data_IF_091486421417
#
_entry.id   IF_091486421417
#
_cell.length_a   1.000
_cell.length_b   1.000
_cell.length_c   1.000
_cell.angle_alpha   90.00
_cell.angle_beta   90.00
_cell.angle_gamma   90.00
#
_symmetry.space_group_name_H-M   'P 1'
#
loop_
_entity.id
_entity.type
_entity.pdbx_description
1 polymer ?
#
# COMPACT_ATOMS: atom_id res chain seq x y z
N UNK A 1 -11.87 -20.85 -13.70
CA UNK A 1 -11.14 -19.55 -12.81
C UNK A 1 -11.39 -18.40 -13.67
N UNK A 2 -11.74 -17.01 -13.12
CA UNK A 2 -11.64 -16.04 -13.77
C UNK A 2 -10.74 -15.37 -14.60
N UNK A 3 -9.26 -16.24 -14.70
CA UNK A 3 -8.18 -16.45 -15.18
C UNK A 3 -8.30 -17.11 -16.74
N UNK A 4 -9.08 -18.39 -16.44
CA UNK A 4 -9.04 -19.18 -17.64
C UNK A 4 -10.30 -18.67 -18.52
N UNK A 5 -10.89 -17.46 -18.09
CA UNK A 5 -11.95 -17.36 -19.35
C UNK A 5 -11.56 -15.71 -20.01
N UNK A 6 -10.38 -15.61 -19.77
CA UNK A 6 -9.66 -14.61 -20.63
C UNK A 6 -8.96 -14.99 -21.44
N UNK A 7 -8.30 -16.21 -20.90
CA UNK A 7 -7.38 -16.24 -22.27
C UNK A 7 -7.62 -16.75 -23.62
N UNK A 8 -9.05 -17.09 -24.54
CA UNK A 8 -9.45 -17.16 -25.60
C UNK A 8 -9.27 -15.67 -25.87
N UNK A 9 -9.48 -14.44 -25.22
CA UNK A 9 -9.70 -13.07 -25.44
C UNK A 9 -8.02 -12.13 -25.93
N UNK A 10 -6.84 -13.48 -25.67
CA UNK A 10 -5.54 -13.16 -25.68
C UNK A 10 -5.25 -12.51 -27.38
N UNK A 11 -4.85 -11.08 -27.30
CA UNK A 11 -4.51 -10.42 -28.90
C UNK A 11 -5.84 -9.85 -29.48
N UNK A 12 -7.49 -9.64 -28.64
CA UNK A 12 -7.68 -8.93 -29.07
C UNK A 12 -8.16 -7.51 -28.63
N UNK A 13 -8.97 -6.64 -29.34
CA UNK A 13 -9.12 -5.59 -28.83
C UNK A 13 -10.77 -5.77 -28.70
N UNK A 14 -10.43 -5.17 -27.35
CA UNK A 14 -11.55 -5.26 -26.44
C UNK A 14 -12.38 -3.41 -26.33
N UNK A 15 -13.42 -3.27 -26.15
CA UNK A 15 -13.70 -1.79 -26.10
C UNK A 15 -14.34 -1.28 -24.75
N UNK A 16 -14.55 -0.07 -24.41
CA UNK A 16 -14.84 -0.17 -22.74
C UNK A 16 -15.46 -0.84 -22.36
N UNK A 17 -16.61 -1.08 -22.88
CA UNK A 17 -17.82 -1.58 -21.97
C UNK A 17 -17.56 -3.39 -22.02
N UNK A 18 -17.01 -3.50 -22.94
CA UNK A 18 -16.11 -5.09 -22.80
C UNK A 18 -15.41 -5.33 -21.68
N UNK A 19 -14.42 -4.69 -21.06
CA UNK A 19 -13.41 -4.48 -20.99
C UNK A 19 -13.92 -4.23 -19.09
N UNK A 20 -14.66 -3.23 -18.76
CA UNK A 20 -15.91 -3.31 -17.57
C UNK A 20 -16.28 -4.43 -17.33
N UNK A 21 -17.08 -5.11 -18.05
CA UNK A 21 -17.94 -6.41 -18.16
C UNK A 21 -17.19 -7.57 -17.95
N UNK A 22 -16.02 -7.69 -18.35
CA UNK A 22 -14.86 -8.58 -17.86
C UNK A 22 -14.02 -8.39 -15.99
N UNK A 23 -14.36 -7.38 -15.88
CA UNK A 23 -13.84 -6.72 -14.69
C UNK A 23 -12.22 -6.75 -14.89
N UNK A 24 -11.92 -6.11 -15.92
CA UNK A 24 -10.49 -5.59 -15.94
C UNK A 24 -10.11 -4.36 -15.94
N UNK A 25 -11.27 -3.74 -15.81
CA UNK A 25 -10.78 -2.15 -15.47
C UNK A 25 -12.07 -1.44 -14.39
N UNK A 26 -11.27 -0.61 -13.53
CA UNK A 26 -12.23 -0.31 -12.63
C UNK A 26 -13.90 0.54 -12.64
N UNK A 27 -13.84 1.49 -14.25
CA UNK A 27 -15.02 1.98 -14.44
C UNK A 27 -14.69 2.49 -15.77
N UNK A 28 -15.35 2.93 -16.96
CA UNK A 28 -15.34 3.44 -17.84
C UNK A 28 -15.94 4.61 -18.29
N UNK A 29 -15.63 5.81 -18.00
CA UNK A 29 -16.67 6.88 -17.82
C UNK A 29 -16.81 7.51 -19.77
N UNK A 30 -18.22 8.20 -19.92
CA UNK A 30 -17.98 8.83 -21.23
C UNK A 30 -17.07 10.03 -21.48
N UNK A 31 -17.21 10.54 -23.04
CA UNK A 31 -15.83 11.68 -23.10
C UNK A 31 -16.90 12.70 -22.33
N UNK A 32 -17.83 12.97 -21.71
CA UNK A 32 -18.82 13.94 -20.87
C UNK A 32 -17.95 14.10 -19.26
N UNK A 33 -18.02 12.83 -19.27
CA UNK A 33 -17.85 12.78 -17.63
C UNK A 33 -16.14 12.16 -17.24
N UNK A 34 -15.21 12.28 -18.07
CA UNK A 34 -14.30 11.70 -18.12
C UNK A 34 -13.31 12.75 -17.60
N UNK A 35 -13.55 14.15 -17.61
CA UNK A 35 -12.69 14.71 -17.32
C UNK A 35 -13.02 15.42 -15.61
N UNK A 36 -14.10 15.41 -15.23
CA UNK A 36 -14.57 15.21 -13.80
C UNK A 36 -14.21 13.96 -13.12
N UNK A 37 -14.79 12.55 -13.66
CA UNK A 37 -14.39 11.61 -12.40
C UNK A 37 -12.73 11.82 -12.30
N UNK A 38 -12.29 11.58 -13.78
CA UNK A 38 -11.01 11.22 -13.46
C UNK A 38 -10.05 12.19 -12.56
N UNK A 39 -10.62 13.85 -12.51
CA UNK A 39 -10.16 14.99 -11.53
C UNK A 39 -10.56 14.87 -10.17
N UNK A 40 -12.05 13.95 -9.96
CA UNK A 40 -12.00 14.07 -8.24
C UNK A 40 -11.38 12.72 -7.73
N UNK A 41 -11.15 11.28 -8.36
CA UNK A 41 -10.66 10.80 -7.72
C UNK A 41 -9.10 11.02 -7.30
N UNK A 42 -8.88 11.69 -8.10
CA UNK A 42 -7.16 12.13 -7.97
C UNK A 42 -7.23 13.53 -6.70
N UNK A 43 -8.05 14.56 -6.84
CA UNK A 43 -8.12 15.70 -5.58
C UNK A 43 -8.45 14.61 -4.40
N UNK A 44 -9.53 13.63 -4.43
CA UNK A 44 -9.79 12.60 -3.19
C UNK A 44 -8.60 11.93 -2.57
N UNK A 45 -7.58 11.28 -3.69
CA UNK A 45 -6.21 10.79 -3.45
C UNK A 45 -5.47 11.84 -2.80
N UNK A 46 -5.31 13.16 -3.17
CA UNK A 46 -4.31 13.81 -2.31
C UNK A 46 -5.12 14.17 -1.46
N UNK A 47 -6.23 14.51 -1.07
CA UNK A 47 -7.14 14.56 -0.20
C UNK A 47 -6.76 13.80 1.40
N UNK A 48 -6.54 12.95 1.21
CA UNK A 48 -6.59 11.63 2.66
C UNK A 48 -5.09 11.59 2.51
N UNK A 49 -4.76 11.18 4.12
CA UNK A 49 -4.03 11.01 4.93
C UNK A 49 -2.86 9.75 3.98
N UNK A 50 -1.95 10.23 3.73
CA UNK A 50 -0.69 9.66 2.52
C UNK A 50 -0.43 8.35 3.31
N UNK A 51 -0.23 8.06 4.89
CA UNK A 51 -0.50 7.33 5.61
C UNK A 51 -1.35 6.19 6.26
N UNK A 52 -2.59 6.63 5.68
CA UNK A 52 -3.82 5.92 6.03
C UNK A 52 -3.62 4.95 4.17
N UNK A 53 -3.64 6.00 3.18
CA UNK A 53 -3.64 4.71 1.77
C UNK A 53 -2.53 4.32 1.84
N UNK A 54 -1.65 4.67 2.00
CA UNK A 54 0.24 3.33 2.01
C UNK A 54 -0.52 2.32 2.56
N UNK A 55 -1.02 2.43 4.20
CA UNK A 55 -1.73 1.12 4.71
C UNK A 55 -2.76 0.46 4.20
N UNK A 56 -3.62 0.92 3.76
CA UNK A 56 -5.15 0.59 3.17
C UNK A 56 -4.52 0.02 1.14
N UNK A 57 -3.57 0.53 0.63
CA UNK A 57 -2.41 0.07 -0.69
C UNK A 57 -2.11 -1.55 -0.35
N UNK A 58 -1.42 -1.24 0.93
CA UNK A 58 -0.35 -2.61 1.35
C UNK A 58 -1.63 -3.87 1.74
N UNK A 59 -2.42 -3.87 2.14
CA UNK A 59 -3.73 -4.68 2.14
C UNK A 59 -4.29 -5.27 1.16
N UNK A 60 -4.79 -4.55 0.41
CA UNK A 60 -5.48 -4.26 -0.61
C UNK A 60 -4.86 -5.20 -2.06
N UNK A 61 -3.89 -4.66 -2.25
CA UNK A 61 -2.87 -5.62 -3.11
C UNK A 61 -2.48 -6.70 -3.26
N UNK A 62 -2.28 -7.30 -1.73
CA UNK A 62 -1.96 -8.46 -0.90
C UNK A 62 -2.43 -8.74 -0.26
N UNK A 63 -3.91 -8.99 -0.53
CA UNK A 63 -5.28 -9.84 0.44
C UNK A 63 -5.19 -11.16 0.27
N UNK A 64 -4.56 -12.17 0.02
CA UNK A 64 -4.35 -12.93 -0.56
C UNK A 64 -3.55 -14.16 0.03
N UNK A 65 -2.68 -15.05 -0.78
CA UNK A 65 -1.25 -16.03 -0.29
C UNK A 65 -0.31 -14.97 -0.10
N UNK A 66 0.67 -15.39 1.40
CA UNK A 66 1.80 -14.93 1.85
C UNK A 66 2.75 -15.83 1.02
N UNK A 67 3.59 -15.71 1.00
CA UNK A 67 5.13 -15.51 0.37
C UNK A 67 6.24 -15.45 1.31
N UNK A 68 7.12 -15.64 1.05
CA UNK A 68 8.31 -15.48 1.90
C UNK A 68 8.73 -13.97 1.67
N UNK A 69 8.46 -13.15 0.59
CA UNK A 69 8.73 -11.94 0.26
C UNK A 69 7.31 -11.12 0.35
N UNK A 70 6.23 -11.21 0.48
CA UNK A 70 4.76 -10.62 0.84
C UNK A 70 4.95 -10.49 2.45
N UNK A 71 5.98 -11.75 2.93
CA UNK A 71 6.00 -11.88 4.27
C UNK A 71 7.03 -10.59 5.13
N UNK A 72 7.96 -10.40 4.13
CA UNK A 72 9.31 -9.72 4.51
C UNK A 72 8.12 -8.09 4.03
N UNK A 73 7.52 -7.88 3.50
CA UNK A 73 7.03 -6.27 2.75
C UNK A 73 6.17 -6.17 3.69
N UNK A 74 4.97 -6.52 4.31
CA UNK A 74 3.82 -6.92 4.78
C UNK A 74 4.17 -6.80 6.66
N UNK A 75 4.54 -8.00 6.93
CA UNK A 75 4.59 -8.37 8.38
C UNK A 75 6.07 -8.36 8.67
N UNK A 76 7.14 -8.51 8.11
CA UNK A 76 8.74 -7.69 8.94
C UNK A 76 8.90 -6.49 8.72
N UNK A 77 8.74 -5.56 7.48
CA UNK A 77 8.45 -4.43 7.30
C UNK A 77 7.59 -3.31 8.18
N UNK A 78 6.13 -3.61 8.33
CA UNK A 78 5.51 -2.91 9.00
C UNK A 78 5.71 -2.65 10.76
N UNK A 79 6.15 -3.91 10.90
CA UNK A 79 6.70 -4.06 12.83
C UNK A 79 8.15 -2.82 12.54
N UNK A 80 8.70 -3.15 11.52
CA UNK A 80 9.98 -2.27 11.80
C UNK A 80 9.86 -1.08 10.99
N UNK A 81 8.64 -0.19 10.72
CA UNK A 81 8.56 0.73 10.18
C UNK A 81 7.46 1.47 11.37
N UNK A 82 7.12 0.67 12.31
CA UNK A 82 6.50 0.94 13.24
C UNK A 82 7.66 1.05 14.63
N UNK A 83 8.72 0.38 14.59
CA UNK A 83 10.14 0.46 15.65
C UNK A 83 10.54 1.56 15.18
N UNK A 84 10.70 1.99 13.56
CA UNK A 84 11.63 3.55 13.56
C UNK A 84 11.30 4.57 13.58
N UNK A 85 10.02 5.22 14.10
CA UNK A 85 9.43 6.36 14.10
C UNK A 85 9.29 6.15 15.47
N UNK A 86 9.80 5.60 17.03
CA UNK A 86 9.65 5.70 18.13
C UNK A 86 11.01 5.95 18.45
N UNK A 87 10.76 6.56 19.39
CA UNK A 87 12.11 7.47 20.56
C UNK A 87 12.88 6.28 21.14
N UNK A 88 12.24 5.37 21.64
CA UNK A 88 13.13 4.00 22.06
C UNK A 88 14.70 4.10 20.88
N UNK A 89 13.98 3.68 19.60
CA UNK A 89 14.80 3.41 18.36
C UNK A 89 15.83 4.86 18.09
N UNK A 90 15.52 5.76 17.71
CA UNK A 90 15.55 6.94 16.89
C UNK A 90 15.76 8.44 17.67
N UNK A 91 15.61 8.20 18.57
CA UNK A 91 15.17 9.47 20.08
C UNK A 91 16.93 9.86 20.19
N UNK A 92 16.81 11.21 20.93
CA UNK A 92 18.07 12.13 21.22
C UNK A 92 18.91 11.16 22.14
N UNK A 93 18.13 9.91 23.42
CA UNK A 93 19.15 9.03 23.69
C UNK A 93 18.54 7.59 23.40
N UNK A 94 18.11 7.53 22.66
CA UNK A 94 17.27 6.37 22.00
C UNK A 94 18.66 5.41 20.98
N UNK A 95 18.31 3.96 20.77
CA UNK A 95 19.54 3.08 20.69
C UNK A 95 20.28 3.37 19.39
N UNK A 96 19.81 4.30 18.67
CA UNK A 96 20.94 4.20 17.48
C UNK A 96 21.76 5.39 17.04
N UNK A 97 20.80 6.48 18.01
CA UNK A 97 22.07 7.69 18.40
C UNK A 97 22.88 7.23 19.45
N UNK A 98 22.90 6.31 20.72
CA UNK A 98 23.87 6.20 21.44
C UNK A 98 25.17 5.33 21.09
N UNK A 99 25.20 4.31 20.62
CA UNK A 99 26.00 3.83 19.97
C UNK A 99 26.98 4.29 19.59
N UNK A 100 28.43 3.48 20.28
CA UNK A 100 29.71 3.90 19.80
C UNK A 100 29.48 5.03 20.98
N UNK A 101 28.85 5.95 21.98
CA UNK A 101 29.33 6.82 22.72
C UNK A 101 29.82 6.26 24.27
N UNK A 102 29.37 5.59 24.43
CA UNK A 102 29.87 4.60 25.99
C UNK A 102 28.14 5.00 27.06
N UNK A 103 27.52 5.04 26.07
CA UNK A 103 26.19 6.32 27.12
C UNK A 103 25.07 4.67 26.83
N UNK A 104 24.63 4.52 28.36
CA UNK A 104 23.24 3.59 27.67
C UNK A 104 22.03 4.53 27.36
N UNK A 105 21.27 3.65 26.26
CA UNK A 105 19.92 3.86 25.94
C UNK A 105 19.15 4.19 26.93
N UNK A 106 18.27 5.14 26.51
CA UNK A 106 17.17 5.43 27.80
C UNK A 106 16.07 4.75 27.17
N UNK A 107 15.19 3.73 27.19
CA UNK A 107 14.00 3.17 27.14
C UNK A 107 12.41 2.88 27.87
N UNK A 108 12.21 3.67 27.19
CA UNK A 108 10.31 3.55 27.64
C UNK A 108 9.97 1.82 27.62
N UNK A 109 10.16 1.45 28.78
CA UNK A 109 9.59 -0.29 29.31
C UNK A 109 8.41 -0.38 29.02
N UNK A 110 7.17 0.04 29.01
CA UNK A 110 5.66 -0.08 29.14
C UNK A 110 5.59 -0.98 27.20
N UNK A 111 4.79 -1.44 27.46
CA UNK A 111 4.54 -2.61 26.22
C UNK A 111 3.33 -2.09 25.57
N UNK A 112 3.03 -1.93 24.32
CA UNK A 112 2.22 -2.00 23.36
C UNK A 112 1.00 -3.21 23.39
#
# INVERSE_FOLDING_TARGET
DQHEALIPLEDQLLDAEEALGLGLVTFTPDDIDWEDEIRIALEERISLSPDALSGMEANLRFSGPETMETRIFARLSAWQNWIFIRPNAVGEEGALKVFGSGKKPAFNWQRI
#
